data_IF_235060388348
#
_entry.id   IF_235060388348
#
_cell.length_a   1.000
_cell.length_b   1.000
_cell.length_c   1.000
_cell.angle_alpha   90.00
_cell.angle_beta   90.00
_cell.angle_gamma   90.00
#
_symmetry.space_group_name_H-M   'P 1'
#
loop_
_entity.id
_entity.type
_entity.pdbx_description
1 polymer ?
#
# COMPACT_ATOMS: atom_id res chain seq x y z
N UNK A 1 19.20 8.69 -16.79
CA UNK A 1 19.09 8.29 -15.45
C UNK A 1 17.86 7.46 -15.04
N UNK A 2 17.79 6.65 -14.24
CA UNK A 2 16.61 6.19 -13.89
C UNK A 2 15.64 7.07 -12.78
N UNK A 3 14.21 6.84 -13.24
CA UNK A 3 13.57 7.39 -12.30
C UNK A 3 13.73 6.94 -11.18
N UNK A 4 14.08 5.89 -10.61
CA UNK A 4 14.17 5.52 -9.16
C UNK A 4 14.86 6.06 -8.50
N UNK A 5 16.20 6.25 -9.15
CA UNK A 5 17.25 7.41 -8.53
C UNK A 5 17.22 8.77 -8.39
N UNK A 6 16.20 9.10 -8.84
CA UNK A 6 15.68 10.36 -8.47
C UNK A 6 14.42 10.62 -7.71
N UNK A 7 14.91 11.27 -6.17
CA UNK A 7 14.04 10.99 -5.27
C UNK A 7 13.61 12.80 -5.02
N UNK A 8 12.37 13.24 -5.41
CA UNK A 8 11.97 14.54 -5.11
C UNK A 8 11.43 14.90 -4.33
N UNK A 9 11.93 15.28 -2.52
CA UNK A 9 11.48 15.88 -1.49
C UNK A 9 11.95 14.39 -0.37
N UNK A 10 12.95 13.92 -0.79
CA UNK A 10 13.44 12.79 0.18
C UNK A 10 14.46 11.76 -0.42
N UNK A 11 14.72 10.79 0.80
CA UNK A 11 15.47 9.27 -0.24
C UNK A 11 15.35 7.96 0.76
N UNK A 12 14.03 8.34 0.68
CA UNK A 12 13.34 7.48 1.73
C UNK A 12 13.68 5.80 1.05
N UNK A 13 13.64 5.90 0.03
CA UNK A 13 13.67 4.55 -0.73
C UNK A 13 14.40 4.01 -1.77
N UNK A 14 15.67 4.52 -1.26
CA UNK A 14 17.14 4.59 -1.96
C UNK A 14 17.47 4.56 -3.42
N UNK A 15 18.46 4.06 -4.06
CA UNK A 15 18.92 4.74 -5.05
C UNK A 15 18.63 3.51 -6.20
N UNK A 16 17.46 3.50 -6.89
CA UNK A 16 17.41 2.61 -7.57
C UNK A 16 16.42 1.78 -7.69
N UNK A 17 16.14 1.38 -6.51
CA UNK A 17 15.61 -0.01 -5.59
C UNK A 17 14.28 0.25 -5.98
N UNK A 18 13.40 -0.69 -5.68
CA UNK A 18 12.12 -1.26 -5.72
C UNK A 18 11.22 -0.47 -5.12
N UNK A 19 10.36 0.96 -5.54
CA UNK A 19 9.61 1.34 -5.01
C UNK A 19 8.28 0.85 -4.95
N UNK A 20 7.61 2.01 -3.95
CA UNK A 20 6.17 1.60 -4.12
C UNK A 20 5.44 1.90 -5.01
N UNK A 21 5.83 3.18 -6.13
CA UNK A 21 5.00 3.22 -6.86
C UNK A 21 5.21 1.86 -8.48
N UNK A 22 6.11 1.45 -7.92
CA UNK A 22 6.53 0.03 -8.64
C UNK A 22 5.62 -0.97 -8.39
N UNK A 23 5.11 -1.14 -6.78
CA UNK A 23 4.62 -2.07 -6.69
C UNK A 23 3.00 -1.58 -7.12
N UNK A 24 2.45 -0.77 -7.08
CA UNK A 24 1.49 0.13 -7.28
C UNK A 24 0.80 -0.46 -8.60
N UNK A 25 2.10 -0.23 -9.60
CA UNK A 25 1.89 -0.44 -11.18
C UNK A 25 1.67 -2.11 -11.42
N UNK A 26 2.97 -2.78 -10.78
CA UNK A 26 3.01 -4.49 -10.72
C UNK A 26 1.89 -4.85 -10.68
N UNK A 27 1.38 -3.91 -9.77
CA UNK A 27 -0.22 -4.95 -8.88
C UNK A 27 -1.12 -4.54 -9.75
N UNK A 28 -1.21 -3.63 -10.33
CA UNK A 28 -2.21 -2.95 -11.75
C UNK A 28 -3.44 -2.67 -10.19
N UNK A 29 -2.93 -1.73 -9.50
CA UNK A 29 -3.93 -1.22 -8.69
C UNK A 29 -5.01 -0.20 -8.99
N UNK A 30 -5.94 -0.08 -8.69
CA UNK A 30 -6.97 1.18 -9.06
C UNK A 30 -6.44 2.52 -8.45
N UNK A 31 -6.57 3.72 -8.59
CA UNK A 31 -6.20 5.19 -8.41
C UNK A 31 -5.97 4.93 -6.59
N UNK A 32 -7.31 4.79 -6.43
CA UNK A 32 -7.98 4.92 -4.77
C UNK A 32 -7.14 3.98 -3.76
N UNK A 33 -6.65 2.65 -4.51
CA UNK A 33 -5.95 1.68 -3.32
C UNK A 33 -4.65 1.99 -3.60
N UNK A 34 -4.12 2.70 -4.67
CA UNK A 34 -2.57 2.69 -4.66
C UNK A 34 -3.00 4.16 -3.69
N UNK A 35 -3.80 5.01 -3.36
CA UNK A 35 -3.63 5.72 -2.56
C UNK A 35 -3.55 5.17 -1.23
N UNK A 36 -3.93 4.42 -0.77
CA UNK A 36 -4.20 3.19 0.55
C UNK A 36 -3.51 3.03 0.62
N UNK A 37 -2.10 2.23 0.05
CA UNK A 37 -1.25 1.83 0.14
C UNK A 37 0.10 2.49 -0.19
N UNK A 38 -0.21 3.70 -0.68
CA UNK A 38 1.30 4.67 -0.56
C UNK A 38 1.19 5.21 1.08
N UNK A 39 -0.04 5.32 1.22
CA UNK A 39 0.06 6.11 2.97
C UNK A 39 0.14 5.34 3.78
N UNK A 40 -0.64 3.96 3.73
CA UNK A 40 -0.53 2.91 4.69
C UNK A 40 1.42 2.36 4.92
N UNK A 41 1.98 2.17 3.51
CA UNK A 41 3.22 2.48 3.66
C UNK A 41 4.39 3.00 4.34
N UNK A 42 4.06 4.16 4.14
CA UNK A 42 5.12 5.62 4.41
C UNK A 42 4.64 6.05 6.02
N UNK A 43 3.56 5.94 6.11
CA UNK A 43 3.18 6.68 7.62
C UNK A 43 4.14 7.14 8.59
N UNK A 44 4.83 6.11 9.20
CA UNK A 44 6.04 5.80 10.28
C UNK A 44 7.05 6.75 10.06
N UNK A 45 7.05 7.09 8.86
CA UNK A 45 8.22 7.56 7.87
C UNK A 45 8.26 8.89 7.74
N UNK A 46 6.82 9.42 7.14
CA UNK A 46 6.54 10.87 6.45
C UNK A 46 5.58 11.44 7.53
N UNK A 47 4.16 10.85 7.33
CA UNK A 47 2.89 11.80 7.90
C UNK A 47 2.51 11.20 9.54
N UNK A 48 3.27 9.81 9.53
CA UNK A 48 2.74 9.79 11.26
C UNK A 48 0.74 9.56 11.01
N UNK A 49 0.02 9.46 12.18
CA UNK A 49 -1.06 9.26 11.91
C UNK A 49 -2.17 9.98 10.64
N UNK A 50 -1.59 11.21 10.69
CA UNK A 50 -2.43 12.20 9.66
C UNK A 50 -1.92 11.01 8.39
N UNK A 51 -0.88 10.62 7.55
CA UNK A 51 -1.29 9.43 6.50
C UNK A 51 -2.30 8.19 6.70
N UNK A 52 -1.95 7.36 8.30
CA UNK A 52 -2.67 6.51 8.13
C UNK A 52 -4.48 6.92 8.00
N UNK A 53 -4.65 8.52 8.68
CA UNK A 53 -6.36 8.42 8.44
C UNK A 53 -6.21 9.50 6.71
N UNK A 54 -5.31 9.69 5.80
CA UNK A 54 -5.41 9.83 4.41
C UNK A 54 -5.99 8.34 4.44
N UNK A 55 -5.07 7.25 4.21
CA UNK A 55 -5.12 6.29 3.88
C UNK A 55 -7.04 5.66 4.76
N UNK A 56 -7.38 5.35 5.36
CA UNK A 56 -8.77 5.61 5.71
C UNK A 56 -9.54 6.57 5.27
N UNK A 57 -9.32 7.60 4.80
CA UNK A 57 -10.42 8.38 4.15
C UNK A 57 -10.13 7.66 2.59
N UNK A 58 -9.16 7.46 1.96
CA UNK A 58 -9.24 6.60 0.64
C UNK A 58 -10.16 5.46 0.34
N UNK A 59 -10.09 4.70 1.50
CA UNK A 59 -10.64 3.82 1.73
C UNK A 59 -11.88 3.41 1.51
N UNK A 60 -12.66 4.30 2.68
CA UNK A 60 -13.86 4.40 2.55
C UNK A 60 -14.50 5.04 1.48
N UNK A 61 -13.51 5.88 0.99
CA UNK A 61 -14.11 6.31 -1.14
C UNK A 61 -14.31 5.32 -1.71
N UNK A 62 -13.10 4.29 -1.59
CA UNK A 62 -13.27 3.05 -1.97
C UNK A 62 -14.57 2.65 -2.22
N UNK A 63 -14.55 1.90 -0.95
CA UNK A 63 -15.95 1.41 -0.77
C UNK A 63 -17.33 1.65 -0.96
N UNK A 64 -17.22 3.35 -0.79
CA UNK A 64 -18.29 3.88 -1.02
C UNK A 64 -18.89 3.94 -2.65
N UNK A 65 -17.86 3.76 -3.40
CA UNK A 65 -18.05 3.88 -4.93
C UNK A 65 -17.53 2.33 -5.31
N UNK A 66 -18.00 1.25 -4.73
CA UNK A 66 -17.91 -0.13 -4.96
C UNK A 66 -16.90 -0.19 -5.91
N UNK A 67 -15.72 0.49 -5.36
CA UNK A 67 -14.05 -0.12 -6.10
C UNK A 67 -13.43 -1.77 -5.60
N UNK A 68 -13.28 -2.55 -6.48
CA UNK A 68 -12.45 -3.32 -6.11
C UNK A 68 -11.70 -3.75 -6.63
N UNK A 69 -10.84 -4.37 -6.36
CA UNK A 69 -8.85 -4.62 -7.37
C UNK A 69 -9.86 -5.52 -8.23
N UNK A 70 -10.48 -7.16 -8.20
CA UNK A 70 -10.73 -8.30 -8.70
C UNK A 70 -9.53 -9.08 -9.38
N UNK A 71 -8.16 -8.81 -8.94
CA UNK A 71 -7.07 -8.81 -9.60
C UNK A 71 -5.95 -9.85 -8.67
N UNK A 72 -6.56 -10.72 -7.76
CA UNK A 72 -6.28 -11.12 -6.90
C UNK A 72 -4.75 -12.26 -7.57
N UNK A 73 -5.58 -13.04 -8.48
CA UNK A 73 -4.76 -14.06 -9.17
C UNK A 73 -3.55 -13.11 -10.00
N UNK A 74 -3.69 -11.71 -10.40
CA UNK A 74 -2.36 -10.99 -11.08
C UNK A 74 -1.38 -10.83 -10.22
N UNK A 75 -2.29 -10.67 -8.66
CA UNK A 75 -1.01 -10.35 -7.45
C UNK A 75 -0.37 -11.43 -7.26
N UNK A 76 -0.96 -12.72 -6.80
CA UNK A 76 -0.07 -13.89 -6.98
C UNK A 76 0.67 -14.28 -8.23
N UNK A 77 0.30 -13.88 -9.80
CA UNK A 77 1.05 -14.33 -10.41
C UNK A 77 2.39 -13.35 -10.27
N UNK A 78 2.50 -12.25 -10.01
CA UNK A 78 3.22 -11.30 -9.60
C UNK A 78 4.74 -12.01 -8.73
N UNK A 79 3.64 -12.70 -7.48
CA UNK A 79 4.55 -12.79 -6.45
C UNK A 79 5.70 -13.93 -7.23
N UNK A 80 5.15 -14.43 -7.47
CA UNK A 80 5.54 -15.78 -8.53
C UNK A 80 6.90 -15.46 -9.46
N UNK A 81 6.92 -14.63 -10.34
CA UNK A 81 7.64 -14.10 -11.40
C UNK A 81 8.33 -13.11 -11.38
N UNK A 82 7.91 -12.51 -10.30
CA UNK A 82 8.38 -10.64 -10.02
C UNK A 82 9.64 -10.72 -8.78
N UNK A 83 10.87 -11.46 -8.39
CA UNK A 83 11.46 -11.15 -7.67
C UNK A 83 10.96 -9.70 -6.40
N UNK A 84 11.35 -8.93 -7.40
CA UNK A 84 11.15 -7.39 -7.02
C UNK A 84 9.88 -7.43 -6.36
N UNK A 85 8.86 -7.41 -6.73
CA UNK A 85 7.69 -7.68 -6.21
C UNK A 85 7.55 -8.37 -4.95
N UNK A 86 8.19 -9.77 -5.13
CA UNK A 86 8.02 -10.35 -4.21
C UNK A 86 8.74 -10.18 -2.69
N UNK A 87 9.88 -9.23 -3.03
CA UNK A 87 10.92 -9.20 -1.87
C UNK A 87 9.93 -7.85 -1.38
N UNK A 88 9.62 -7.03 -2.02
CA UNK A 88 8.81 -5.62 -1.86
C UNK A 88 7.85 -5.98 -0.89
N UNK A 89 6.89 -6.69 -0.98
CA UNK A 89 5.62 -7.17 -0.71
C UNK A 89 5.85 -7.88 0.75
N UNK A 90 6.77 -8.70 0.81
CA UNK A 90 7.15 -9.52 2.02
C UNK A 90 7.66 -8.71 2.86
N UNK A 91 8.44 -7.55 2.89
CA UNK A 91 9.42 -6.11 3.55
C UNK A 91 8.17 -5.21 3.96
N UNK A 92 7.13 -5.58 3.79
CA UNK A 92 6.17 -4.74 4.68
C UNK A 92 5.77 -5.12 5.18
N UNK A 93 5.95 -4.15 7.24
CA UNK A 93 5.59 -4.51 8.10
C UNK A 93 4.28 -5.23 8.53
N UNK A 94 4.14 -6.53 9.38
CA UNK A 94 2.84 -7.06 9.23
C UNK A 94 1.37 -6.22 9.31
N UNK A 95 1.19 -5.12 9.98
CA UNK A 95 -0.22 -4.84 10.04
C UNK A 95 -0.43 -3.72 8.86
N UNK A 96 0.44 -3.41 8.03
CA UNK A 96 0.41 -2.09 7.13
C UNK A 96 0.25 -3.82 5.58
N UNK A 97 1.36 -5.04 6.23
CA UNK A 97 0.50 -5.88 5.22
C UNK A 97 -0.61 -6.34 4.98
N UNK A 98 -1.08 -6.27 5.94
CA UNK A 98 -2.37 -6.72 6.89
C UNK A 98 -3.08 -6.18 6.05
N UNK A 99 -2.79 -4.67 5.74
CA UNK A 99 -3.96 -4.30 5.04
C UNK A 99 -4.32 -4.31 3.78
N UNK A 100 -2.91 -4.11 3.41
CA UNK A 100 -2.90 -4.54 1.61
C UNK A 100 -3.11 -5.78 1.29
N UNK A 101 -3.43 -6.97 1.84
CA UNK A 101 -3.55 -8.00 1.50
C UNK A 101 -5.13 -8.17 1.54
N UNK A 102 -5.70 -7.28 2.33
CA UNK A 102 -7.17 -7.25 2.58
C UNK A 102 -7.71 -6.58 1.15
N UNK A 103 -7.31 -5.89 0.51
CA UNK A 103 -7.29 -5.02 -0.45
C UNK A 103 -7.33 -5.86 -1.60
N UNK A 104 -6.22 -6.86 -1.35
CA UNK A 104 -5.73 -7.62 -3.25
C UNK A 104 -6.93 -8.73 -2.98
N UNK A 105 -7.45 -8.88 -2.15
CA UNK A 105 -8.27 -10.03 -1.85
C UNK A 105 -9.94 -9.07 -1.57
N UNK A 106 -9.58 -7.87 -1.81
CA UNK A 106 -11.14 -7.59 -2.13
C UNK A 106 -12.15 -7.31 -0.82
N UNK A 107 -11.72 -7.62 0.80
CA UNK A 107 -11.95 -7.92 1.61
C UNK A 107 -11.75 -6.39 2.15
N UNK A 108 -13.00 -5.53 2.08
CA UNK A 108 -12.27 -4.25 2.75
C UNK A 108 -13.21 -3.91 3.85
N UNK A 109 -14.24 -4.51 4.59
CA UNK A 109 -14.08 -4.91 5.41
C UNK A 109 -12.83 -5.24 6.76
N UNK A 110 -12.48 -6.32 6.51
CA UNK A 110 -10.85 -6.83 7.08
C UNK A 110 -9.67 -5.17 7.00
N UNK A 111 -9.96 -4.47 5.87
CA UNK A 111 -8.85 -3.81 5.36
C UNK A 111 -9.25 -2.41 6.72
N UNK A 112 -10.47 -2.08 6.50
CA UNK A 112 -11.31 -1.36 7.58
C UNK A 112 -10.89 -1.01 8.90
N UNK A 113 -11.16 -2.77 9.73
CA UNK A 113 -11.05 -3.29 10.53
C UNK A 113 -9.49 -2.76 10.86
N UNK A 114 -8.35 -3.37 10.23
CA UNK A 114 -6.69 -3.34 10.40
C UNK A 114 -6.59 -1.94 10.65
N UNK A 115 -6.72 -1.02 9.44
CA UNK A 115 -6.52 0.53 9.55
C UNK A 115 -7.27 1.38 10.55
N UNK A 116 -8.23 0.74 11.57
CA UNK A 116 -9.19 1.19 12.25
C UNK A 116 -7.77 0.87 13.94
N UNK A 117 -8.21 -0.24 13.93
CA UNK A 117 -7.20 -0.81 14.89
C UNK A 117 -5.84 0.19 15.23
N UNK A 118 -4.96 0.00 14.00
CA UNK A 118 -3.36 0.50 13.87
C UNK A 118 -4.06 2.04 14.09
N UNK A 119 -4.69 2.48 14.01
CA UNK A 119 -4.98 3.74 14.19
C UNK A 119 -5.24 4.55 15.46
N UNK A 120 -6.09 3.75 16.28
CA UNK A 120 -6.17 3.61 17.33
C UNK A 120 -5.16 3.34 18.72
N UNK A 121 -4.35 2.46 18.09
CA UNK A 121 -3.22 2.19 18.89
C UNK A 121 -2.14 3.07 18.82
N UNK A 122 -1.82 3.75 18.00
CA UNK A 122 -1.15 4.72 17.47
C UNK A 122 -1.76 6.27 18.15
N UNK A 123 -3.17 6.29 18.80
CA UNK A 123 -3.44 7.74 19.11
C UNK A 123 -3.10 8.10 20.56
N UNK A 124 -2.97 9.48 21.03
CA UNK A 124 -2.49 9.52 22.32
C UNK A 124 -3.92 9.43 23.29
#
# INVERSE_FOLDING_TARGET
MDVNEYQIGGSHYGNGDYQPWDFIIDSDMHYLFGCVFKYAVRWKDKGGLQDLRKAAHYLAKAEDEYVIYGKYDHHVKMLVINPSYYAFYNAIPKPERDIITAILLDDLPTAQRTLSALISENED
#
